data_IF_978000180964
#
_entry.id   IF_978000180964
#
_cell.length_a   1.000
_cell.length_b   1.000
_cell.length_c   1.000
_cell.angle_alpha   90.00
_cell.angle_beta   90.00
_cell.angle_gamma   90.00
#
_symmetry.space_group_name_H-M   'P 1'
#
loop_
_entity.id
_entity.type
_entity.pdbx_description
1 polymer ?
#
# COMPACT_ATOMS: atom_id res chain seq x y z
N UNK A 1 -7.47 -6.44 -8.77
CA UNK A 1 -8.48 -7.68 -9.15
C UNK A 1 -7.49 -8.34 -10.22
N UNK A 2 -7.09 -9.96 -10.19
CA UNK A 2 -8.16 -10.71 -9.25
C UNK A 2 -7.35 -11.44 -7.80
N UNK A 3 -6.41 -10.40 -7.40
CA UNK A 3 -5.45 -11.13 -6.55
C UNK A 3 -5.96 -10.85 -5.08
N UNK A 4 -6.82 -9.51 -4.99
CA UNK A 4 -8.17 -8.52 -4.11
C UNK A 4 -9.24 -9.24 -4.08
N UNK A 5 -9.45 -10.17 -4.28
CA UNK A 5 -11.38 -10.72 -4.49
C UNK A 5 -11.55 -11.28 -2.67
N UNK A 6 -10.63 -11.80 -2.16
CA UNK A 6 -10.80 -12.44 -0.98
C UNK A 6 -9.95 -11.77 0.10
N UNK A 7 -8.53 -11.90 -0.72
CA UNK A 7 -7.79 -10.59 0.19
C UNK A 7 -7.39 -9.47 0.42
N UNK A 8 -7.47 -8.65 1.39
CA UNK A 8 -7.20 -7.33 1.16
C UNK A 8 -5.95 -7.00 0.98
N UNK A 9 -5.53 -5.50 0.23
CA UNK A 9 -4.36 -5.61 -0.58
C UNK A 9 -3.21 -5.23 0.46
N UNK A 10 -3.37 -4.54 1.72
CA UNK A 10 -2.48 -4.97 2.51
C UNK A 10 -1.95 -6.28 3.37
N UNK A 11 -2.79 -7.14 3.01
CA UNK A 11 -2.53 -8.62 3.23
C UNK A 11 -1.66 -9.24 2.07
N UNK A 12 -1.59 -8.61 0.84
CA UNK A 12 -0.41 -9.13 0.06
C UNK A 12 0.99 -9.28 0.03
N UNK A 13 1.46 -10.16 0.26
CA UNK A 13 3.01 -10.01 0.79
C UNK A 13 3.77 -8.93 -0.38
N UNK A 14 4.58 -8.14 0.39
CA UNK A 14 5.88 -7.57 -0.19
C UNK A 14 7.37 -8.02 0.01
N UNK A 15 7.92 -9.34 -0.95
CA UNK A 15 8.96 -9.42 -0.26
C UNK A 15 9.25 -10.42 0.90
N UNK A 16 7.80 -11.50 0.74
CA UNK A 16 7.43 -12.55 1.43
C UNK A 16 6.34 -12.21 3.06
N UNK A 17 6.98 -10.92 3.36
CA UNK A 17 5.75 -10.94 4.60
C UNK A 17 4.81 -9.43 4.25
N UNK A 18 3.23 -9.77 4.91
CA UNK A 18 2.03 -9.15 4.34
C UNK A 18 2.84 -7.26 4.42
N UNK A 19 1.93 -6.78 3.43
CA UNK A 19 2.58 -5.35 2.96
C UNK A 19 2.30 -4.46 4.86
N UNK A 20 1.46 -4.56 5.83
CA UNK A 20 0.80 -3.91 6.62
C UNK A 20 2.02 -3.86 7.72
N UNK A 21 2.71 -5.21 7.51
CA UNK A 21 3.70 -5.86 8.36
C UNK A 21 4.96 -4.20 8.13
N UNK A 22 5.37 -4.07 7.05
CA UNK A 22 6.59 -3.49 6.57
C UNK A 22 5.68 -2.22 7.01
N UNK A 23 4.73 -1.83 6.70
CA UNK A 23 4.01 -0.21 7.63
C UNK A 23 4.25 0.12 8.98
N UNK A 24 3.56 -1.24 9.72
CA UNK A 24 4.07 -0.93 11.09
C UNK A 24 5.27 -1.16 11.55
N UNK A 25 6.50 -2.00 11.13
CA UNK A 25 8.09 -1.90 11.07
C UNK A 25 7.99 -0.66 10.53
N UNK A 26 8.04 0.23 9.76
CA UNK A 26 8.34 1.58 10.28
C UNK A 26 7.82 2.43 10.89
N UNK A 27 6.66 2.48 11.20
CA UNK A 27 5.56 3.37 12.53
C UNK A 27 7.10 3.04 13.73
N UNK A 28 7.26 1.62 13.88
CA UNK A 28 7.54 0.92 15.60
C UNK A 28 9.27 2.00 15.25
N UNK A 29 9.84 1.57 13.95
CA UNK A 29 11.17 2.53 14.42
C UNK A 29 11.04 4.15 14.52
N UNK A 30 9.96 4.48 14.21
CA UNK A 30 10.04 6.18 14.48
C UNK A 30 8.99 6.13 15.60
N UNK A 31 9.11 5.09 16.88
CA UNK A 31 8.46 5.63 18.26
C UNK A 31 7.22 5.45 17.89
N UNK A 32 6.71 4.70 17.37
CA UNK A 32 5.06 4.51 17.04
C UNK A 32 4.52 3.21 17.74
N UNK A 33 4.14 2.95 19.22
CA UNK A 33 3.74 2.51 20.43
C UNK A 33 2.84 1.63 19.89
N UNK A 34 1.63 1.89 18.84
CA UNK A 34 0.19 1.62 19.31
C UNK A 34 -0.72 1.73 17.56
N UNK A 35 -0.86 0.90 17.25
CA UNK A 35 -1.74 0.82 15.85
C UNK A 35 -2.99 0.36 15.80
N UNK A 36 -4.31 1.37 15.22
CA UNK A 36 -5.46 0.91 14.89
C UNK A 36 -5.74 1.29 13.26
N UNK A 37 -6.02 -0.36 13.40
CA UNK A 37 -6.20 -0.82 11.47
C UNK A 37 -7.93 -0.21 11.70
N UNK A 38 -7.97 0.34 10.39
CA UNK A 38 -9.20 1.19 10.08
C UNK A 38 -9.99 -0.48 8.82
N UNK A 39 -10.94 -1.17 9.58
CA UNK A 39 -11.51 -2.23 8.31
C UNK A 39 -12.96 -2.22 8.01
N UNK A 40 -12.59 -2.24 6.72
CA UNK A 40 -14.28 -2.02 6.07
C UNK A 40 -14.11 -3.49 4.81
N UNK A 41 -13.26 -4.12 4.81
CA UNK A 41 -12.75 -5.26 4.29
C UNK A 41 -12.26 -6.30 4.63
N UNK A 42 -13.31 -7.61 4.75
CA UNK A 42 -12.67 -8.65 5.22
C UNK A 42 -11.66 -8.58 6.34
N UNK A 43 -12.44 -8.28 7.48
CA UNK A 43 -11.36 -7.79 8.81
C UNK A 43 -11.08 -9.53 9.62
N UNK A 44 -11.56 -10.30 9.09
CA UNK A 44 -11.38 -11.74 9.41
C UNK A 44 -10.10 -12.21 9.15
N UNK A 45 -9.32 -11.46 7.76
CA UNK A 45 -8.23 -12.00 7.27
C UNK A 45 -7.23 -11.45 8.05
N UNK A 46 -7.12 -9.79 8.84
CA UNK A 46 -6.41 -9.29 9.73
C UNK A 46 -6.29 -10.30 11.20
N UNK A 47 -7.64 -10.47 11.79
CA UNK A 47 -7.61 -11.32 12.83
C UNK A 47 -7.08 -12.30 13.02
N UNK A 48 -7.69 -13.19 11.83
CA UNK A 48 -7.15 -14.55 11.65
C UNK A 48 -5.16 -14.88 11.97
N UNK A 49 -4.53 -13.31 10.81
CA UNK A 49 -3.00 -12.99 10.89
C UNK A 49 -2.61 -13.09 12.24
N UNK A 50 -3.24 -12.25 12.89
CA UNK A 50 -2.65 -11.27 14.11
C UNK A 50 -3.41 -11.78 15.33
N UNK A 51 -3.99 -12.77 15.91
CA UNK A 51 -4.77 -13.48 16.75
C UNK A 51 -4.57 -12.89 18.09
N UNK A 52 -3.19 -12.52 18.63
CA UNK A 52 -2.80 -12.10 19.78
C UNK A 52 -3.17 -10.96 19.70
N UNK A 53 -3.66 -9.88 18.44
CA UNK A 53 -3.08 -8.60 18.63
C UNK A 53 -1.92 -7.75 18.31
N UNK A 54 -0.68 -8.28 18.38
CA UNK A 54 0.19 -8.19 17.90
C UNK A 54 0.75 -8.28 16.39
N UNK A 55 1.43 -6.39 15.84
CA UNK A 55 2.09 -6.96 14.38
C UNK A 55 3.66 -6.71 14.92
N UNK A 56 4.34 -7.43 14.74
CA UNK A 56 5.96 -7.19 14.95
C UNK A 56 6.06 -6.62 16.97
N UNK A 57 5.40 -6.84 17.10
CA UNK A 57 5.51 -6.54 18.92
C UNK A 57 4.72 -4.99 18.71
N UNK A 58 4.18 -5.04 17.54
CA UNK A 58 2.98 -3.49 18.19
C UNK A 58 1.92 -3.56 18.43
N UNK A 59 1.06 -3.29 19.41
CA UNK A 59 -0.16 -3.84 19.75
C UNK A 59 -1.13 -3.34 18.61
N UNK A 60 -1.72 -3.69 18.15
CA UNK A 60 -2.78 -3.46 16.89
C UNK A 60 -4.25 -3.76 17.66
N UNK A 61 -5.14 -2.57 17.32
CA UNK A 61 -6.49 -2.56 17.69
C UNK A 61 -7.67 -2.44 15.93
N UNK A 62 -8.64 -3.60 16.27
CA UNK A 62 -9.06 -3.33 15.17
C UNK A 62 -10.66 -2.40 15.42
N UNK A 63 -10.78 -1.59 14.37
CA UNK A 63 -11.94 -0.58 14.04
C UNK A 63 -12.64 -1.60 13.11
N UNK A 64 -13.47 -2.01 13.11
CA UNK A 64 -14.41 -3.32 12.37
C UNK A 64 -15.62 -1.80 11.67
N UNK A 65 -15.37 -1.09 10.92
CA UNK A 65 -16.83 -0.35 10.20
C UNK A 65 -18.12 -1.13 9.75
N UNK A 66 -19.20 -0.57 10.70
CA UNK A 66 -20.54 -1.17 10.13
C UNK A 66 -20.77 -1.14 8.74
N UNK A 67 -20.40 -0.21 8.13
CA UNK A 67 -20.79 0.27 6.77
C UNK A 67 -19.91 1.06 6.69
N UNK A 68 -19.35 1.20 5.50
CA UNK A 68 -18.43 2.02 4.52
C UNK A 68 -18.36 3.90 4.64
N UNK A 69 -17.80 4.19 5.70
CA UNK A 69 -17.75 5.57 6.21
C UNK A 69 -16.75 6.52 5.26
N UNK A 70 -16.04 5.84 4.38
CA UNK A 70 -15.10 6.92 3.39
C UNK A 70 -13.86 7.06 4.53
N UNK A 71 -12.83 8.38 3.42
CA UNK A 71 -11.66 8.51 4.50
C UNK A 71 -11.61 9.12 5.74
N UNK A 72 -12.58 10.08 6.16
CA UNK A 72 -12.74 10.87 7.10
C UNK A 72 -13.62 10.11 8.37
N UNK A 73 -14.85 9.69 8.10
CA UNK A 73 -15.78 8.85 8.59
C UNK A 73 -15.21 7.64 9.20
N UNK A 74 -14.24 6.68 8.50
CA UNK A 74 -13.34 6.02 8.92
C UNK A 74 -12.69 6.81 10.05
N UNK A 75 -11.42 7.66 9.54
CA UNK A 75 -10.59 8.38 10.42
C UNK A 75 -11.28 8.51 11.97
N UNK A 76 -12.80 8.81 11.93
CA UNK A 76 -13.05 9.33 13.12
C UNK A 76 -13.27 8.14 14.11
N UNK A 77 -14.22 7.27 13.25
CA UNK A 77 -14.64 5.78 13.85
C UNK A 77 -13.79 5.18 14.81
N UNK A 78 -12.50 5.06 13.74
CA UNK A 78 -11.14 4.89 14.49
C UNK A 78 -10.54 4.89 15.66
N UNK A 79 -10.28 6.53 15.47
CA UNK A 79 -10.11 7.23 16.56
C UNK A 79 -11.01 7.45 18.03
N UNK A 80 -12.52 7.37 17.75
CA UNK A 80 -13.08 7.16 18.76
C UNK A 80 -13.23 5.81 19.36
N UNK A 81 -13.37 4.85 18.50
CA UNK A 81 -12.99 3.24 19.09
C UNK A 81 -11.56 2.76 20.28
N UNK A 82 -10.43 3.44 19.55
CA UNK A 82 -9.48 3.39 20.43
C UNK A 82 -9.50 4.64 21.53
N UNK A 83 -10.23 5.61 21.96
CA UNK A 83 -10.34 6.75 22.85
C UNK A 83 -9.21 7.96 22.50
N UNK A 84 -8.66 7.74 21.20
CA UNK A 84 -7.70 8.45 20.67
C UNK A 84 -7.85 10.03 21.21
N UNK A 85 -7.10 10.56 22.40
CA UNK A 85 -7.37 12.07 22.78
C UNK A 85 -6.18 13.23 22.74
N UNK A 86 -5.02 12.55 21.97
CA UNK A 86 -3.50 13.11 21.80
C UNK A 86 -3.77 13.41 20.25
N UNK A 87 -2.73 14.06 19.81
CA UNK A 87 -2.16 14.32 18.18
C UNK A 87 -1.86 12.71 17.88
N UNK A 88 -2.61 12.06 16.44
CA UNK A 88 -2.08 11.33 15.68
C UNK A 88 -1.28 10.88 14.63
N UNK A 89 -1.54 10.37 14.16
CA UNK A 89 -1.12 9.70 12.97
C UNK A 89 -2.32 9.53 12.11
N UNK A 90 -2.66 9.51 10.86
CA UNK A 90 -2.87 8.58 9.92
C UNK A 90 -2.15 8.12 8.35
N UNK A 91 -2.40 6.52 8.51
CA UNK A 91 -1.68 6.52 7.44
C UNK A 91 -2.65 5.76 6.29
N UNK A 92 -2.32 5.81 5.08
CA UNK A 92 -3.33 4.61 4.09
C UNK A 92 -2.19 3.60 4.15
N UNK A 93 -2.60 2.70 4.58
CA UNK A 93 -2.19 0.97 4.72
C UNK A 93 -1.95 0.51 2.99
N UNK A 94 -2.07 1.37 2.01
CA UNK A 94 -0.87 0.53 0.94
C UNK A 94 -0.11 1.22 0.10
N UNK A 95 0.81 2.12 0.97
CA UNK A 95 1.67 2.99 0.67
C UNK A 95 3.22 2.27 1.40
N UNK A 96 3.97 2.36 0.52
CA UNK A 96 5.63 1.89 1.22
C UNK A 96 5.86 3.46 0.99
N UNK A 97 6.29 3.78 2.49
CA UNK A 97 7.97 4.81 2.24
C UNK A 97 8.55 5.24 3.12
N UNK A 98 9.85 6.15 2.88
CA UNK A 98 11.12 6.51 3.76
C UNK A 98 10.39 7.44 4.90
N UNK A 99 9.57 8.20 4.87
CA UNK A 99 9.04 9.26 5.51
C UNK A 99 9.69 9.11 6.55
N UNK A 100 10.57 10.51 7.26
CA UNK A 100 11.11 10.39 8.53
C UNK A 100 9.24 11.00 9.33
N UNK A 101 8.81 9.87 10.00
CA UNK A 101 7.74 10.38 10.53
C UNK A 101 7.99 11.50 12.23
N UNK A 102 9.24 11.43 12.00
CA UNK A 102 9.56 12.41 13.33
C UNK A 102 9.18 13.52 12.83
N UNK A 103 10.24 13.80 12.08
CA UNK A 103 10.49 15.64 11.18
C UNK A 103 9.05 15.74 10.75
N UNK A 104 7.83 14.82 10.35
CA UNK A 104 7.09 15.20 9.63
C UNK A 104 5.94 15.76 11.31
N UNK A 105 6.05 15.08 12.25
CA UNK A 105 5.23 15.11 14.02
C UNK A 105 6.11 16.64 14.20
N UNK A 106 7.38 16.65 14.37
CA UNK A 106 7.92 17.91 15.16
C UNK A 106 7.54 19.45 13.45
N UNK A 107 7.15 19.04 12.77
CA UNK A 107 7.23 19.98 11.65
C UNK A 107 5.82 20.68 12.11
N UNK A 108 4.53 19.36 12.22
CA UNK A 108 3.30 20.06 12.83
C UNK A 108 3.20 20.45 14.24
N UNK A 109 3.94 20.18 15.27
CA UNK A 109 3.81 20.87 16.48
C UNK A 109 4.37 22.27 16.34
N UNK A 110 5.72 22.51 15.23
CA UNK A 110 6.28 24.29 15.00
C UNK A 110 5.12 24.91 14.33
N UNK A 111 4.18 24.56 13.26
CA UNK A 111 3.62 24.73 12.11
C UNK A 111 2.41 25.19 13.49
N UNK A 112 1.76 24.72 14.56
CA UNK A 112 0.44 24.76 14.96
C UNK A 112 -0.39 24.22 14.57
N UNK A 113 -0.47 23.20 13.51
CA UNK A 113 -1.36 23.39 12.45
C UNK A 113 -2.51 22.03 13.58
N UNK A 114 -4.01 22.29 13.23
CA UNK A 114 -5.02 21.08 13.41
C UNK A 114 -5.33 19.92 12.55
N UNK A 115 -4.06 20.00 11.21
CA UNK A 115 -3.70 19.28 10.18
C UNK A 115 -2.63 19.32 9.66
N UNK A 116 -1.54 18.53 9.53
CA UNK A 116 -0.46 18.22 8.38
C UNK A 116 -0.59 17.05 7.55
N UNK A 117 -0.39 17.25 6.37
CA UNK A 117 -0.37 16.05 5.64
C UNK A 117 1.12 16.23 4.60
N UNK A 118 1.15 14.98 4.31
CA UNK A 118 2.65 14.84 3.70
C UNK A 118 2.55 14.42 2.22
N UNK A 119 3.50 15.55 1.42
CA UNK A 119 3.00 15.69 -0.13
C UNK A 119 4.76 15.20 -0.56
N UNK A 120 4.30 14.27 -1.71
CA UNK A 120 5.87 13.97 -2.23
C UNK A 120 5.83 14.50 -3.99
N UNK A 121 6.25 14.79 -4.29
CA UNK A 121 6.98 15.63 -5.85
C UNK A 121 6.52 13.83 -6.79
N UNK A 122 5.80 13.90 -7.72
CA UNK A 122 5.45 12.84 -8.80
C UNK A 122 5.50 13.33 -10.44
N UNK A 123 6.16 12.70 -11.04
CA UNK A 123 6.43 13.00 -12.64
C UNK A 123 5.32 13.27 -13.03
N UNK A 124 3.98 12.42 -13.48
CA UNK A 124 2.62 12.41 -13.34
C UNK A 124 1.90 12.57 -12.17
N UNK A 125 0.94 14.12 -12.21
CA UNK A 125 0.54 14.28 -11.37
C UNK A 125 -1.18 13.77 -11.54
N UNK A 126 -1.65 13.73 -12.70
CA UNK A 126 -2.68 13.67 -13.09
C UNK A 126 -3.67 12.04 -12.65
N UNK A 127 -2.76 11.13 -12.05
CA UNK A 127 -3.46 9.93 -11.17
C UNK A 127 -3.87 10.31 -10.04
N UNK A 128 -3.37 11.45 -9.16
CA UNK A 128 -3.26 11.28 -8.23
C UNK A 128 -4.71 13.10 -7.59
N UNK A 129 -4.65 12.65 -6.13
CA UNK A 129 -4.90 14.19 -5.59
C UNK A 129 -3.76 15.36 -5.54
N UNK A 130 -3.77 16.51 -5.84
CA UNK A 130 -2.94 17.33 -6.07
C UNK A 130 -2.77 18.40 -4.83
N UNK A 131 -1.82 18.87 -4.01
CA UNK A 131 -2.17 19.73 -3.24
C UNK A 131 -1.58 21.32 -3.23
N UNK A 132 -1.79 21.84 -3.74
CA UNK A 132 -1.14 23.53 -4.20
C UNK A 132 -0.52 24.14 -2.87
N UNK A 133 0.40 24.51 -2.32
CA UNK A 133 0.72 25.13 -1.07
C UNK A 133 1.11 26.90 -1.42
N UNK A 134 0.90 27.39 -0.52
CA UNK A 134 1.51 29.15 -0.57
C UNK A 134 3.16 28.83 -0.27
N UNK A 135 3.70 29.86 -0.27
CA UNK A 135 5.30 30.37 0.88
C UNK A 135 5.53 29.86 1.54
N UNK A 136 4.59 29.56 2.86
CA UNK A 136 4.11 29.32 4.21
C UNK A 136 4.15 28.05 4.44
N UNK A 137 3.95 27.01 3.66
CA UNK A 137 3.65 26.00 3.65
C UNK A 137 2.60 25.60 3.89
N UNK A 138 1.13 26.77 3.98
CA UNK A 138 -0.20 26.26 4.09
C UNK A 138 -0.64 25.66 2.60
N UNK A 139 -1.93 24.99 3.29
CA UNK A 139 -2.47 24.20 2.19
C UNK A 139 -3.61 25.13 1.24
N UNK A 140 -3.57 25.29 -0.13
CA UNK A 140 -4.37 26.44 -1.21
C UNK A 140 -5.57 25.48 -1.32
N UNK A 141 -5.48 24.47 -1.38
CA UNK A 141 -6.42 23.80 -2.02
C UNK A 141 -6.24 22.41 -2.67
N UNK A 142 -7.50 21.45 -2.89
CA UNK A 142 -6.74 20.05 -2.92
C UNK A 142 -8.06 19.88 -5.15
N UNK A 143 -7.31 19.51 -5.47
CA UNK A 143 -7.43 19.23 -7.07
C UNK A 143 -6.96 17.60 -7.47
N UNK A 144 -8.39 16.91 -7.57
CA UNK A 144 -8.44 15.37 -7.45
C UNK A 144 -8.83 15.36 -9.09
N UNK A 145 -7.26 14.38 -9.42
CA UNK A 145 -7.22 13.89 -10.51
C UNK A 145 -7.33 15.11 -11.93
N UNK A 146 -6.37 15.89 -11.72
CA UNK A 146 -6.01 16.83 -12.43
C UNK A 146 -6.30 16.14 -14.13
N UNK A 147 -6.56 16.78 -15.41
CA UNK A 147 -6.09 16.49 -16.71
C UNK A 147 -4.53 16.62 -16.69
N UNK A 148 -4.37 15.54 -18.17
CA UNK A 148 -2.72 15.90 -18.25
C UNK A 148 -2.15 17.24 -18.73
N UNK A 149 -1.34 17.42 -17.72
CA UNK A 149 -0.47 18.60 -18.39
C UNK A 149 -1.37 19.96 -17.17
N UNK A 150 -2.44 19.67 -17.00
CA UNK A 150 -3.23 21.44 -16.49
C UNK A 150 -2.76 20.88 -14.82
N UNK A 151 -2.06 20.25 -14.17
CA UNK A 151 -1.90 20.43 -12.99
C UNK A 151 -0.98 21.29 -12.20
N UNK A 152 -1.42 22.69 -11.53
CA UNK A 152 -0.96 23.51 -11.13
C UNK A 152 0.46 23.21 -10.53
N UNK A 153 1.03 22.05 -10.05
CA UNK A 153 1.76 21.55 -9.21
C UNK A 153 2.21 19.96 -9.32
N UNK A 154 3.42 19.28 -8.94
CA UNK A 154 3.66 17.91 -9.22
C UNK A 154 3.68 17.46 -7.92
N UNK A 155 3.16 18.48 -6.81
CA UNK A 155 3.38 17.78 -5.48
C UNK A 155 2.02 17.14 -5.14
N UNK A 156 1.86 16.16 -4.66
CA UNK A 156 0.29 14.95 -4.43
C UNK A 156 0.25 14.80 -3.15
N UNK A 157 -1.17 14.01 -2.51
CA UNK A 157 -1.21 13.78 -1.19
C UNK A 157 -0.44 11.97 -1.38
N UNK A 158 0.66 12.20 -0.45
CA UNK A 158 0.97 11.44 0.02
C UNK A 158 0.53 10.25 0.63
N UNK A 159 -0.99 10.41 1.37
CA UNK A 159 -1.64 9.57 2.31
C UNK A 159 -0.87 9.56 3.36
N UNK A 160 -0.55 9.88 4.20
CA UNK A 160 0.53 10.48 5.60
C UNK A 160 -0.33 11.25 5.98
N UNK A 161 -0.95 11.51 7.13
CA UNK A 161 -1.53 12.83 8.03
C UNK A 161 -0.83 12.60 9.58
N UNK A 162 -0.86 13.80 9.90
CA UNK A 162 -0.86 14.11 11.53
C UNK A 162 -2.21 14.93 11.68
N UNK A 163 -3.19 14.78 12.64
CA UNK A 163 -4.32 15.65 13.14
C UNK A 163 -4.30 15.55 14.72
N UNK A 164 -4.69 16.93 15.35
CA UNK A 164 -5.38 17.12 16.03
C UNK A 164 -6.68 16.69 16.62
N UNK A 165 -7.17 15.77 17.61
CA UNK A 165 -8.11 15.82 18.13
C UNK A 165 -9.28 16.35 17.93
N UNK A 166 -9.16 17.65 17.62
CA UNK A 166 -9.71 18.78 17.51
C UNK A 166 -10.89 18.59 16.33
N UNK A 167 -9.63 18.17 15.11
CA UNK A 167 -10.29 17.65 13.51
C UNK A 167 -11.61 16.80 13.50
N UNK A 168 -11.42 15.96 14.63
CA UNK A 168 -12.39 14.54 14.94
C UNK A 168 -14.13 15.63 14.93
N UNK A 169 -13.89 16.75 15.69
CA UNK A 169 -15.27 17.36 15.82
C UNK A 169 -16.54 17.86 14.51
N UNK A 170 -15.21 17.81 13.52
CA UNK A 170 -15.48 18.59 12.31
C UNK A 170 -16.20 17.83 11.62
N UNK A 171 -15.72 16.19 11.30
CA UNK A 171 -16.74 15.28 10.79
C UNK A 171 -17.27 14.84 11.88
N UNK A 172 -19.14 14.35 10.53
CA UNK A 172 -19.69 14.05 11.16
C UNK A 172 -20.18 12.73 11.93
N UNK A 173 -20.74 11.75 12.90
CA UNK A 173 -20.71 10.81 13.48
C UNK A 173 -21.19 9.54 12.72
N UNK A 174 -20.91 9.09 12.44
CA UNK A 174 -21.23 7.69 11.45
C UNK A 174 -22.17 7.81 10.23
N UNK A 175 -21.03 9.02 9.86
CA UNK A 175 -21.85 9.56 7.85
C UNK A 175 -20.13 9.41 7.40
N UNK A 176 -20.70 8.74 6.12
CA UNK A 176 -19.59 9.08 4.97
C UNK A 176 -19.29 10.00 4.47
N UNK A 177 -17.87 10.30 4.99
CA UNK A 177 -17.64 11.67 4.77
C UNK A 177 -15.41 11.05 4.04
N UNK A 178 -15.20 11.90 2.85
CA UNK A 178 -14.31 12.39 2.29
C UNK A 178 -13.18 12.96 3.06
N UNK A 179 -11.99 12.84 3.58
CA UNK A 179 -11.48 13.91 3.91
C UNK A 179 -10.36 15.04 3.06
N UNK A 180 -10.43 14.25 1.69
CA UNK A 180 -9.86 15.04 1.04
C UNK A 180 -10.82 15.94 0.06
N UNK A 181 -12.19 15.71 0.17
CA UNK A 181 -12.98 16.71 -0.26
C UNK A 181 -14.33 17.12 0.22
N UNK A 182 -14.03 17.25 1.77
CA UNK A 182 -14.71 17.76 2.86
C UNK A 182 -13.96 18.33 3.46
N UNK A 183 -12.96 17.52 4.51
CA UNK A 183 -12.69 18.16 5.85
C UNK A 183 -10.98 18.51 5.44
N UNK A 184 -10.26 18.54 4.58
CA UNK A 184 -9.17 19.04 4.26
C UNK A 184 -9.43 20.54 3.70
N UNK A 185 -10.33 20.94 2.74
CA UNK A 185 -10.42 21.80 2.37
C UNK A 185 -11.33 22.71 3.37
N UNK A 186 -12.10 22.13 4.00
CA UNK A 186 -12.38 22.98 5.47
C UNK A 186 -11.60 23.62 6.08
N UNK A 187 -10.13 23.01 6.63
CA UNK A 187 -9.07 23.64 7.03
C UNK A 187 -8.06 24.19 6.91
N UNK A 188 -8.06 24.01 4.96
CA UNK A 188 -7.34 24.83 4.33
C UNK A 188 -8.03 26.29 4.27
N UNK A 189 -9.38 26.49 4.33
CA UNK A 189 -10.16 27.43 4.37
C UNK A 189 -9.88 28.51 5.65
N UNK A 190 -9.61 27.96 6.67
CA UNK A 190 -9.14 27.98 7.81
C UNK A 190 -8.02 28.66 8.21
N UNK A 191 -7.02 28.50 7.09
CA UNK A 191 -5.70 28.05 7.22
C UNK A 191 -5.01 27.62 7.97
N UNK A 192 -5.54 26.23 8.46
CA UNK A 192 -5.15 25.34 9.79
C UNK A 192 -4.80 23.71 9.46
N UNK A 193 -4.54 24.13 7.73
CA UNK A 193 -4.16 22.55 7.31
C UNK A 193 -2.34 23.01 6.66
N UNK A 194 -1.44 22.32 7.33
CA UNK A 194 -0.08 23.13 6.50
C UNK A 194 0.48 21.51 5.99
N UNK A 195 1.15 21.38 4.81
CA UNK A 195 2.28 20.87 4.03
C UNK A 195 3.31 20.58 4.41
N UNK A 196 3.60 18.96 4.82
CA UNK A 196 5.46 19.08 4.95
C UNK A 196 5.54 18.19 3.22
N UNK A 197 6.69 18.44 3.06
CA UNK A 197 7.21 18.10 1.63
C UNK A 197 8.52 17.51 1.84
N UNK A 198 8.07 16.46 1.14
CA UNK A 198 10.03 15.54 1.46
C UNK A 198 9.72 14.74 -0.21
N UNK A 199 10.92 14.16 -0.44
CA UNK A 199 11.41 13.72 -1.91
C UNK A 199 12.36 12.81 -1.47
N UNK A 200 11.14 11.50 -0.33
CA UNK A 200 11.81 10.56 0.44
C UNK A 200 11.15 9.07 -0.74
N UNK A 201 10.97 8.35 -1.06
CA UNK A 201 11.15 7.14 -1.19
C UNK A 201 9.43 6.67 -0.78
N UNK A 202 8.60 6.68 -1.92
CA UNK A 202 7.30 6.59 -1.71
C UNK A 202 6.33 5.55 -2.62
N UNK A 203 6.05 4.76 -3.48
CA UNK A 203 4.74 3.68 -3.70
C UNK A 203 3.61 3.91 -2.91
N UNK A 204 2.40 4.13 -3.89
CA UNK A 204 1.43 3.18 -3.94
C UNK A 204 0.97 1.94 -4.45
N UNK A 205 0.94 0.95 -3.67
CA UNK A 205 0.98 -0.62 -4.20
C UNK A 205 -0.48 -0.84 -4.92
N UNK A 206 -1.05 0.19 -5.41
CA UNK A 206 -2.83 0.19 -6.15
C UNK A 206 -3.32 -0.11 -7.13
N UNK A 207 -2.16 -0.55 -8.11
CA UNK A 207 -1.77 -1.18 -9.70
C UNK A 207 -0.51 -2.27 -9.44
N UNK A 208 -1.04 -3.48 -10.05
CA UNK A 208 -0.33 -4.63 -10.38
C UNK A 208 1.45 -4.18 -11.24
N UNK A 209 1.22 -2.89 -11.63
CA UNK A 209 2.50 -2.24 -11.89
C UNK A 209 3.45 -1.62 -10.44
N UNK A 210 2.70 -1.42 -10.18
CA UNK A 210 3.36 -0.57 -8.63
C UNK A 210 3.37 -1.39 -7.71
N UNK A 211 2.35 -2.62 -7.83
CA UNK A 211 2.95 -3.44 -6.93
C UNK A 211 4.46 -4.19 -6.73
N UNK A 212 4.12 -4.60 -8.59
CA UNK A 212 5.85 -5.72 -9.00
C UNK A 212 7.02 -4.33 -8.29
N UNK A 213 6.81 -3.19 -9.02
CA UNK A 213 7.87 -2.39 -8.77
C UNK A 213 8.39 -1.98 -7.17
N UNK A 214 7.66 -1.77 -6.70
CA UNK A 214 7.59 -2.17 -4.97
C UNK A 214 8.70 -3.74 -4.53
N UNK A 215 7.97 -4.75 -5.07
CA UNK A 215 8.92 -5.95 -4.97
C UNK A 215 10.30 -5.77 -5.44
N UNK A 216 10.07 -4.94 -6.47
CA UNK A 216 11.67 -4.92 -6.87
C UNK A 216 12.77 -3.81 -6.17
N UNK A 217 11.82 -2.74 -5.30
CA UNK A 217 12.26 -1.71 -5.23
C UNK A 217 13.62 -2.05 -3.59
N UNK A 218 12.66 -3.07 -2.83
CA UNK A 218 13.03 -3.41 -1.76
C UNK A 218 14.05 -4.69 -2.33
N UNK A 219 14.14 -4.95 -3.22
CA UNK A 219 15.11 -6.17 -3.48
C UNK A 219 16.69 -5.78 -3.86
N UNK A 220 16.07 -4.58 -4.30
CA UNK A 220 17.48 -3.03 -4.67
C UNK A 220 18.10 -2.47 -3.51
N UNK A 221 17.30 -2.77 -3.05
CA UNK A 221 18.08 -2.00 -1.86
C UNK A 221 17.12 -1.03 -1.27
N UNK A 222 16.99 -0.68 -2.24
CA UNK A 222 16.27 0.93 -2.42
C UNK A 222 15.55 1.61 -1.36
N UNK A 223 14.72 1.04 -0.82
CA UNK A 223 13.56 1.16 0.46
C UNK A 223 14.61 0.88 2.17
N UNK A 224 14.93 2.08 2.69
CA UNK A 224 15.33 1.45 3.90
C UNK A 224 16.50 1.24 4.70
N UNK A 225 17.41 0.84 3.08
CA UNK A 225 19.02 0.20 3.20
C UNK A 225 18.87 -1.05 3.89
N UNK A 226 17.78 -1.62 3.06
CA UNK A 226 18.21 -3.15 3.79
C UNK A 226 17.55 -4.07 2.34
N UNK A 227 18.37 -4.41 1.74
CA UNK A 227 18.25 -6.00 0.71
C UNK A 227 17.39 -7.12 1.36
N UNK A 228 15.90 -7.23 0.73
CA UNK A 228 16.08 -8.31 0.78
C UNK A 228 16.14 -9.75 -0.05
N UNK A 229 16.06 -11.40 0.52
CA UNK A 229 15.90 -11.89 -0.70
C UNK A 229 14.97 -12.53 -1.04
N UNK A 230 15.26 -12.15 -2.21
CA UNK A 230 13.76 -12.41 -3.39
C UNK A 230 13.35 -13.74 -3.64
N UNK A 231 13.93 -14.70 -2.71
CA UNK A 231 13.50 -16.53 -2.96
C UNK A 231 13.52 -16.65 -1.69
N UNK A 232 12.18 -17.33 -1.38
CA UNK A 232 11.94 -18.38 0.02
C UNK A 232 12.70 -19.86 -0.20
N UNK A 233 13.46 -19.99 1.24
CA UNK A 233 14.36 -21.33 1.27
C UNK A 233 13.20 -22.13 1.28
N UNK A 234 12.11 -22.42 0.90
CA UNK A 234 11.24 -23.63 1.08
C UNK A 234 11.36 -23.81 -0.46
N UNK A 235 11.12 -23.12 -1.36
CA UNK A 235 11.11 -23.15 -2.70
C UNK A 235 11.83 -23.95 -3.07
N UNK A 236 11.50 -24.77 -4.14
CA UNK A 236 12.93 -25.40 -5.54
C UNK A 236 12.21 -25.23 -6.79
N UNK A 237 14.23 -24.64 -6.82
CA UNK A 237 13.88 -23.86 -8.22
C UNK A 237 14.89 -24.56 -9.38
N UNK A 238 14.38 -25.41 -10.52
CA UNK A 238 15.55 -26.03 -11.52
C UNK A 238 15.31 -25.24 -12.66
N UNK A 239 14.49 -24.08 -12.42
CA UNK A 239 14.41 -23.20 -13.69
C UNK A 239 15.44 -21.79 -13.21
N UNK A 240 15.29 -20.69 -14.20
CA UNK A 240 15.95 -19.39 -13.90
C UNK A 240 15.09 -18.21 -13.56
N UNK A 241 15.94 -17.55 -12.49
CA UNK A 241 14.73 -16.77 -12.02
C UNK A 241 16.04 -15.34 -12.09
N UNK A 242 15.33 -14.21 -12.34
CA UNK A 242 15.98 -12.93 -12.60
C UNK A 242 15.23 -11.53 -12.13
N UNK A 243 15.48 -10.82 -11.21
CA UNK A 243 14.89 -9.51 -10.34
C UNK A 243 13.24 -9.69 -9.91
N UNK A 244 13.10 -11.04 -9.16
CA UNK A 244 11.88 -11.53 -9.29
C UNK A 244 11.44 -12.37 -7.53
N UNK A 245 10.21 -11.96 -7.06
CA UNK A 245 10.52 -12.67 -5.73
C UNK A 245 9.82 -13.97 -5.75
N UNK A 246 10.05 -14.58 -5.20
CA UNK A 246 9.47 -16.09 -4.96
C UNK A 246 9.23 -15.91 -3.57
N UNK A 247 7.74 -16.43 -3.45
CA UNK A 247 7.32 -17.05 -2.46
C UNK A 247 7.27 -18.39 -1.61
N UNK A 248 7.16 -18.55 -0.89
CA UNK A 248 7.66 -19.63 0.22
C UNK A 248 6.80 -20.99 -0.64
N UNK A 249 7.29 -22.30 -0.42
CA UNK A 249 6.38 -23.35 -1.45
C UNK A 249 6.20 -23.39 -2.81
N UNK A 250 6.90 -22.75 -3.64
CA UNK A 250 7.15 -22.20 -5.02
C UNK A 250 7.87 -23.67 -5.82
N UNK A 251 7.27 -24.17 -6.66
CA UNK A 251 8.11 -24.78 -7.51
C UNK A 251 8.45 -24.07 -8.83
N UNK A 252 9.33 -24.38 -9.44
CA UNK A 252 9.77 -23.89 -10.99
C UNK A 252 10.35 -24.58 -11.42
N UNK A 253 10.14 -24.92 -12.41
CA UNK A 253 10.48 -26.92 -13.05
C UNK A 253 11.88 -26.39 -14.23
N UNK A 254 12.58 -27.21 -14.44
CA UNK A 254 13.84 -27.39 -15.73
C UNK A 254 13.20 -26.50 -16.37
N UNK A 255 13.77 -25.58 -17.20
CA UNK A 255 13.77 -24.84 -18.31
C UNK A 255 12.67 -23.57 -18.19
N UNK A 256 12.12 -23.77 -16.88
CA UNK A 256 10.97 -22.29 -16.92
C UNK A 256 11.97 -20.97 -16.87
N UNK A 257 11.26 -20.26 -17.10
CA UNK A 257 11.69 -18.25 -16.76
C UNK A 257 11.44 -17.57 -16.27
N UNK A 258 11.52 -17.16 -15.21
CA UNK A 258 10.98 -16.12 -14.39
C UNK A 258 11.50 -14.61 -14.57
N UNK A 259 11.08 -13.73 -15.05
CA UNK A 259 11.93 -12.14 -14.82
C UNK A 259 11.06 -10.98 -14.11
N UNK A 260 11.40 -10.23 -13.36
CA UNK A 260 10.67 -8.98 -13.24
C UNK A 260 9.50 -9.80 -13.02
N UNK A 261 9.28 -10.69 -11.60
CA UNK A 261 7.90 -11.16 -11.61
C UNK A 261 7.70 -11.32 -10.26
N UNK A 262 6.22 -11.37 -9.75
CA UNK A 262 5.77 -12.16 -8.19
C UNK A 262 5.49 -13.34 -7.91
N UNK A 263 6.22 -14.06 -7.58
CA UNK A 263 5.76 -15.82 -8.16
C UNK A 263 5.04 -15.69 -6.42
N UNK A 264 3.64 -15.86 -6.34
CA UNK A 264 3.12 -15.92 -4.64
C UNK A 264 3.44 -17.48 -4.45
N UNK A 265 3.33 -17.93 -2.98
CA UNK A 265 3.63 -19.04 -2.23
C UNK A 265 2.43 -19.79 -2.64
N UNK A 266 3.14 -21.43 -2.85
CA UNK A 266 2.72 -22.44 -3.67
C UNK A 266 2.89 -22.68 -5.09
N UNK A 267 2.64 -21.28 -5.43
CA UNK A 267 2.69 -21.71 -6.80
C UNK A 267 3.61 -22.67 -7.91
N UNK A 268 3.10 -23.49 -8.94
CA UNK A 268 3.87 -24.10 -9.29
C UNK A 268 3.99 -23.66 -10.71
N UNK A 269 4.88 -23.51 -11.32
CA UNK A 269 5.41 -23.44 -12.66
C UNK A 269 6.39 -24.46 -13.51
N UNK A 270 5.64 -24.53 -14.39
CA UNK A 270 6.00 -26.53 -15.32
C UNK A 270 7.24 -26.15 -16.20
N UNK A 271 7.67 -27.20 -16.41
CA UNK A 271 8.80 -26.97 -17.34
C UNK A 271 8.28 -26.16 -18.45
N UNK A 272 9.68 -25.47 -18.98
CA UNK A 272 9.68 -24.61 -20.30
C UNK A 272 8.85 -23.29 -20.28
N UNK A 273 7.90 -22.88 -19.22
CA UNK A 273 7.05 -21.52 -19.19
C UNK A 273 7.95 -20.75 -18.69
N UNK A 274 7.61 -19.32 -19.34
CA UNK A 274 8.03 -17.93 -19.23
C UNK A 274 6.85 -16.90 -18.46
N UNK A 275 7.35 -16.84 -17.44
CA UNK A 275 6.65 -15.50 -16.69
C UNK A 275 7.58 -14.26 -16.61
N UNK A 276 6.95 -13.33 -17.27
CA UNK A 276 7.42 -12.03 -17.19
C UNK A 276 7.06 -10.63 -16.62
N UNK A 277 7.82 -9.72 -16.15
CA UNK A 277 6.99 -8.85 -15.29
C UNK A 277 5.30 -8.94 -15.52
N UNK A 278 4.76 -10.18 -14.40
CA UNK A 278 3.77 -10.29 -13.72
C UNK A 278 3.47 -11.09 -12.19
N UNK A 279 2.14 -10.80 -12.44
CA UNK A 279 1.94 -11.64 -11.09
C UNK A 279 1.25 -13.21 -11.03
N UNK A 280 1.86 -13.89 -9.84
CA UNK A 280 0.92 -15.59 -10.04
C UNK A 280 0.72 -15.47 -8.53
N UNK A 281 -0.66 -15.34 -8.57
CA UNK A 281 -1.34 -15.68 -7.24
C UNK A 281 -0.95 -17.04 -6.70
N UNK A 282 -1.28 -17.31 -5.12
CA UNK A 282 -1.49 -18.33 -4.48
C UNK A 282 -1.98 -19.41 -4.84
N UNK A 283 -1.10 -20.32 -4.62
CA UNK A 283 -1.46 -22.35 -5.07
C UNK A 283 -1.72 -21.96 -6.44
N UNK A 284 -1.12 -21.28 -7.93
CA UNK A 284 -1.77 -21.45 -9.06
C UNK A 284 -0.80 -22.28 -9.74
N UNK A 285 -1.49 -22.70 -10.60
CA UNK A 285 -0.65 -23.50 -11.67
C UNK A 285 -0.45 -23.36 -12.86
N UNK A 286 0.85 -22.93 -13.58
CA UNK A 286 1.56 -22.38 -14.96
C UNK A 286 1.82 -23.62 -15.51
N UNK A 287 0.65 -24.31 -16.58
CA UNK A 287 1.20 -24.74 -17.68
C UNK A 287 2.48 -25.19 -18.09
N UNK A 288 3.03 -26.46 -19.06
CA UNK A 288 3.87 -26.31 -19.86
C UNK A 288 4.12 -25.40 -21.03
N UNK A 289 5.11 -24.54 -21.36
CA UNK A 289 5.58 -24.23 -22.33
C UNK A 289 4.19 -22.72 -22.46
N UNK A 290 3.63 -22.63 -20.96
CA UNK A 290 2.85 -21.16 -20.80
C UNK A 290 3.65 -20.02 -21.27
N UNK A 291 3.00 -18.48 -21.49
CA UNK A 291 3.80 -17.29 -21.77
C UNK A 291 2.90 -16.52 -21.15
N UNK A 292 3.39 -15.93 -20.02
CA UNK A 292 2.57 -14.92 -19.01
C UNK A 292 3.85 -13.59 -19.03
N UNK A 293 3.16 -12.72 -19.55
CA UNK A 293 3.56 -11.52 -20.07
C UNK A 293 2.90 -9.79 -19.70
N UNK A 294 3.77 -9.11 -19.90
CA UNK A 294 3.64 -7.77 -20.29
C UNK A 294 2.51 -6.93 -18.61
N UNK A 295 2.50 -7.60 -17.56
CA UNK A 295 1.47 -7.22 -16.74
C UNK A 295 0.25 -7.89 -16.40
N UNK A 296 0.53 -9.61 -16.94
CA UNK A 296 -0.35 -10.72 -16.20
C UNK A 296 -0.83 -10.31 -15.40
N UNK A 297 -1.55 -10.34 -14.85
CA UNK A 297 -2.18 -10.74 -13.37
C UNK A 297 -2.68 -12.45 -13.26
N UNK A 298 -2.24 -13.36 -12.65
CA UNK A 298 -3.15 -14.78 -12.54
C UNK A 298 -3.53 -14.86 -10.83
N UNK A 299 -4.49 -15.04 -10.88
CA UNK A 299 -5.59 -15.01 -9.30
C UNK A 299 -4.97 -16.38 -8.38
N UNK A 300 -5.48 -16.34 -7.29
CA UNK A 300 -5.04 -17.62 -6.72
C UNK A 300 -5.78 -18.77 -7.53
N UNK A 301 -5.19 -19.81 -7.19
CA UNK A 301 -6.06 -21.08 -7.22
C UNK A 301 -5.99 -21.59 -8.70
N UNK A 302 -5.41 -20.53 -9.15
CA UNK A 302 -5.82 -20.75 -11.11
C UNK A 302 -5.08 -21.79 -11.81
N UNK A 303 -5.79 -22.21 -12.68
CA UNK A 303 -4.98 -23.31 -13.57
C UNK A 303 -4.72 -22.63 -14.71
N UNK A 304 -3.61 -22.62 -15.35
CA UNK A 304 -3.35 -21.97 -16.93
C UNK A 304 -3.37 -22.99 -17.60
N UNK A 305 -3.77 -23.45 -18.62
CA UNK A 305 -3.33 -24.77 -19.42
C UNK A 305 -1.96 -24.38 -20.36
N UNK A 306 -1.37 -25.33 -20.63
CA UNK A 306 -0.32 -25.89 -21.54
C UNK A 306 -0.41 -25.09 -22.60
N UNK A 307 0.80 -24.16 -22.69
CA UNK A 307 0.89 -23.45 -24.08
C UNK A 307 0.01 -22.10 -24.30
N UNK A 308 -0.55 -21.86 -23.04
CA UNK A 308 -1.52 -20.90 -22.83
C UNK A 308 -0.61 -19.36 -22.82
N UNK A 309 -0.80 -18.54 -24.21
CA UNK A 309 0.03 -17.33 -24.02
C UNK A 309 -1.13 -16.23 -23.29
N UNK A 310 -0.36 -15.49 -22.76
CA UNK A 310 -1.02 -14.26 -22.07
C UNK A 310 -0.61 -12.87 -21.94
N UNK A 311 -0.63 -11.67 -22.55
CA UNK A 311 -0.04 -10.60 -22.40
C UNK A 311 -1.11 -9.18 -21.67
N UNK A 312 -0.55 -8.74 -20.49
CA UNK A 312 -1.46 -7.56 -20.00
C UNK A 312 -3.01 -8.16 -19.86
N UNK A 313 -2.92 -9.33 -18.98
CA UNK A 313 -4.57 -9.87 -19.58
C UNK A 313 -4.73 -10.45 -17.67
N UNK A 314 -5.69 -10.41 -17.30
CA UNK A 314 -6.00 -11.00 -15.76
C UNK A 314 -6.84 -12.43 -16.01
N UNK A 315 -6.63 -13.32 -15.42
CA UNK A 315 -7.28 -14.52 -15.42
C UNK A 315 -7.57 -14.97 -13.67
N UNK A 316 -9.16 -14.89 -13.19
CA UNK A 316 -9.54 -15.52 -12.44
C UNK A 316 -9.79 -16.71 -12.03
N UNK A 317 -9.85 -17.32 -10.85
CA UNK A 317 -10.75 -18.04 -10.68
C UNK A 317 -12.09 -18.55 -10.98
N UNK A 318 -12.31 -19.96 -11.87
CA UNK A 318 -13.58 -19.61 -12.55
C UNK A 318 -14.55 -20.19 -11.23
#
# INVERSE_FOLDING_TARGET
QPLTLDTPKQMLPIVGKPMIEHVVEHLSKHGITEVVLSLGFAPDVFQAAYPDGYCNEVPIHYAIEPEPLDTAGAIRFAAESANIKETFLVLNGDVLTDLDIKKLVDFHKETKAEASIHLIPVEDPSRYGVVPTDKSGRVAGFIEKPPPGESPTNWINAGTYVLEPSVLKQIPIGQRVSVEKETFPALAAESQLFAFKSETYWIDTGTPATYVQAQIDLLEGGVRGNSHKGVDPTSLIDGEVAESVIGADVVIEKGARIERSVILKGAKIEQGAVVSNSIIGFDSHIGQNAAIRSLSVIGHRVQVPNGTELNGMTMAES
#
